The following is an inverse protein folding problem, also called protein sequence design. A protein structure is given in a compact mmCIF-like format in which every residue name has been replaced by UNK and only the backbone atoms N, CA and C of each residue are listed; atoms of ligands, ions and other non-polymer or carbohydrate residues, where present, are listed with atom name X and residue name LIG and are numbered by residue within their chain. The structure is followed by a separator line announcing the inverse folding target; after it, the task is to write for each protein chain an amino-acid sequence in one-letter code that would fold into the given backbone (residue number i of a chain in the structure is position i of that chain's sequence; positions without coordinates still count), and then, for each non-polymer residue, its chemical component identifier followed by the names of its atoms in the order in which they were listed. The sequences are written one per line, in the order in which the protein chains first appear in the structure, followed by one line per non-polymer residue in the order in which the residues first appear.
data_IF_776499805417
#
_entry.id   IF_776499805417
#
_cell.length_a   1.000
_cell.length_b   1.000
_cell.length_c   1.000
_cell.angle_alpha   90.00
_cell.angle_beta   90.00
_cell.angle_gamma   90.00
#
_symmetry.space_group_name_H-M   'P 1'
#
loop_
_entity.id
_entity.type
_entity.pdbx_description
1 polymer ?
#
# COMPACT_ATOMS: atom_id res chain seq x y z
N UNK A 1 7.12 -16.07 11.37
CA UNK A 1 5.86 -15.85 10.76
C UNK A 1 7.13 -15.65 9.16
N UNK A 2 6.59 -16.70 8.26
CA UNK A 2 7.48 -17.15 6.62
C UNK A 2 8.26 -15.96 6.24
N UNK A 3 7.71 -15.32 6.48
CA UNK A 3 7.79 -13.76 5.28
C UNK A 3 9.36 -12.67 5.97
N UNK A 4 9.80 -13.13 7.37
CA UNK A 4 10.84 -12.76 8.23
C UNK A 4 12.05 -14.03 7.66
N UNK A 5 11.52 -15.26 7.83
CA UNK A 5 12.26 -16.39 7.08
C UNK A 5 13.23 -15.80 6.40
N UNK A 6 12.37 -15.59 5.38
CA UNK A 6 12.89 -15.68 4.06
C UNK A 6 13.78 -14.17 3.47
N UNK A 7 13.18 -13.43 4.16
CA UNK A 7 13.99 -12.08 4.32
C UNK A 7 15.31 -12.00 4.81
N UNK A 8 15.40 -13.04 5.95
CA UNK A 8 16.87 -13.41 6.65
C UNK A 8 17.60 -13.93 5.79
N UNK A 9 16.86 -15.02 4.74
CA UNK A 9 17.87 -15.56 3.70
C UNK A 9 18.39 -14.82 2.72
N UNK A 10 17.86 -13.97 2.34
CA UNK A 10 18.09 -12.90 0.99
C UNK A 10 16.97 -13.05 0.30
N UNK A 11 15.84 -14.40 0.51
CA UNK A 11 15.32 -14.28 -1.17
C UNK A 11 13.78 -13.23 -1.07
N UNK A 12 14.39 -12.43 -1.67
CA UNK A 12 13.15 -10.95 -1.98
C UNK A 12 11.72 -11.59 -2.77
N UNK A 13 11.77 -12.78 -3.60
CA UNK A 13 10.80 -13.18 -3.92
C UNK A 13 9.90 -14.02 -3.11
N UNK A 14 10.61 -14.79 -2.45
CA UNK A 14 9.87 -15.50 -1.61
C UNK A 14 9.03 -14.63 -0.34
N UNK A 15 9.80 -13.65 -0.21
CA UNK A 15 9.49 -12.63 1.07
C UNK A 15 8.53 -11.95 0.30
N UNK A 16 8.65 -11.42 -0.54
CA UNK A 16 7.29 -10.69 -1.47
C UNK A 16 5.97 -11.58 -1.24
N UNK A 17 6.29 -12.77 -1.67
CA UNK A 17 4.62 -13.74 -2.05
C UNK A 17 4.70 -14.12 -0.42
N UNK A 18 5.22 -14.45 0.73
CA UNK A 18 4.99 -14.96 1.87
C UNK A 18 4.05 -13.34 2.40
N UNK A 19 4.74 -12.04 2.16
CA UNK A 19 4.14 -11.29 2.57
C UNK A 19 2.44 -11.05 2.53
N UNK A 20 2.52 -10.96 0.73
CA UNK A 20 1.15 -10.75 0.17
C UNK A 20 0.30 -12.17 0.87
N UNK A 21 0.78 -13.73 0.88
CA UNK A 21 0.12 -14.22 1.55
C UNK A 21 -0.68 -14.11 2.64
N UNK A 22 0.29 -13.86 3.49
CA UNK A 22 -0.16 -13.21 4.66
C UNK A 22 -1.41 -12.20 5.19
N UNK A 23 -1.05 -11.50 4.12
CA UNK A 23 -2.08 -10.07 3.84
C UNK A 23 -3.31 -10.53 3.87
N UNK A 24 -3.59 -11.58 2.46
CA UNK A 24 -4.62 -11.96 1.64
C UNK A 24 -5.60 -13.18 3.23
N UNK A 25 -4.45 -14.13 3.60
CA UNK A 25 -5.48 -14.52 4.58
C UNK A 25 -6.13 -13.60 5.83
N UNK A 26 -4.99 -12.71 6.43
CA UNK A 26 -5.80 -11.76 7.42
C UNK A 26 -7.11 -11.00 6.79
N UNK A 27 -7.38 -10.75 5.60
CA UNK A 27 -7.96 -9.73 5.15
C UNK A 27 -9.27 -10.97 4.43
N UNK A 28 -9.03 -12.13 4.37
CA UNK A 28 -9.66 -13.60 3.80
C UNK A 28 -10.19 -12.87 2.28
N UNK A 29 -9.29 -12.73 1.76
CA UNK A 29 -9.65 -11.89 0.24
C UNK A 29 -8.32 -11.93 -0.67
N UNK A 30 -8.47 -12.48 -1.97
CA UNK A 30 -7.08 -12.60 -3.05
C UNK A 30 -6.82 -10.96 -3.52
N UNK A 31 -5.71 -10.84 -3.74
CA UNK A 31 -5.65 -9.28 -4.48
C UNK A 31 -6.32 -9.25 -5.59
N UNK A 32 -6.34 -9.98 -6.12
CA UNK A 32 -7.08 -10.14 -8.05
C UNK A 32 -8.67 -9.68 -7.68
N UNK A 33 -9.28 -9.69 -6.25
CA UNK A 33 -10.83 -10.05 -6.18
C UNK A 33 -11.57 -8.67 -6.68
N UNK A 34 -12.44 -8.53 -7.25
CA UNK A 34 -13.09 -7.17 -7.76
C UNK A 34 -13.95 -6.28 -6.39
N UNK A 35 -14.06 -7.65 -5.45
CA UNK A 35 -14.91 -7.22 -4.61
C UNK A 35 -13.66 -6.93 -3.12
N UNK A 36 -13.55 -5.98 -3.31
CA UNK A 36 -12.00 -5.45 -2.13
C UNK A 36 -13.49 -4.46 -0.80
N UNK A 37 -14.47 -4.09 -1.27
CA UNK A 37 -15.28 -3.24 -0.47
C UNK A 37 -15.90 -4.41 1.08
N UNK A 38 -15.52 -6.29 0.43
CA UNK A 38 -16.50 -7.01 1.56
C UNK A 38 -15.03 -6.97 3.16
N UNK A 39 -13.73 -6.27 3.19
CA UNK A 39 -13.31 -5.77 3.77
C UNK A 39 -13.61 -4.58 5.40
N UNK A 40 -14.97 -4.42 5.08
CA UNK A 40 -15.34 -3.16 5.74
C UNK A 40 -16.48 -4.16 6.54
N UNK A 41 -16.63 -3.49 7.81
CA UNK A 41 -17.66 -4.12 8.70
C UNK A 41 -19.34 -4.35 7.66
N UNK A 42 -20.32 -5.04 8.09
CA UNK A 42 -21.66 -4.59 7.61
C UNK A 42 -21.69 -5.21 6.05
N UNK A 43 -20.35 -4.72 5.47
CA UNK A 43 -20.49 -4.91 3.35
C UNK A 43 -20.37 -7.21 3.17
N UNK A 44 -21.37 -7.34 3.40
CA UNK A 44 -21.47 -8.82 2.77
C UNK A 44 -21.27 -8.78 1.29
N UNK A 45 -21.28 -10.25 1.11
CA UNK A 45 -20.74 -11.30 -0.57
C UNK A 45 -21.93 -10.09 -1.49
N UNK A 46 -23.17 -10.01 -1.58
CA UNK A 46 -24.51 -9.56 -2.07
C UNK A 46 -23.84 -7.34 -2.07
N UNK A 47 -23.61 -7.27 -1.23
CA UNK A 47 -23.68 -5.64 -1.25
C UNK A 47 -21.81 -5.02 -1.75
N UNK A 48 -21.22 -6.30 -1.65
CA UNK A 48 -19.66 -5.94 -2.77
C UNK A 48 -19.88 -6.29 -3.89
N UNK A 49 -20.73 -7.50 -4.60
CA UNK A 49 -20.65 -7.57 -6.05
C UNK A 49 -21.46 -5.93 -6.24
N UNK A 50 -22.51 -5.59 -5.59
CA UNK A 50 -23.39 -4.32 -6.42
C UNK A 50 -22.57 -3.28 -6.46
N UNK A 51 -21.39 -3.34 -5.33
CA UNK A 51 -20.56 -2.21 -5.21
C UNK A 51 -19.58 -2.15 -7.08
N UNK A 52 -18.96 -3.49 -6.75
CA UNK A 52 -18.32 -3.86 -7.63
C UNK A 52 -18.73 -3.61 -9.04
N UNK A 53 -20.34 -4.01 -9.21
CA UNK A 53 -20.35 -3.80 -10.45
C UNK A 53 -21.32 -2.68 -10.72
N UNK A 54 -20.99 -1.01 -9.98
CA UNK A 54 -21.57 -0.20 -10.11
C UNK A 54 -20.04 0.44 -9.86
N UNK A 55 -18.86 -0.10 -10.56
CA UNK A 55 -17.42 0.50 -10.15
C UNK A 55 -16.83 1.08 -9.11
N UNK A 56 -17.60 1.18 -7.86
CA UNK A 56 -17.21 1.49 -6.67
C UNK A 56 -16.53 0.36 -5.79
N UNK A 57 -16.24 -1.00 -5.81
CA UNK A 57 -16.13 -2.20 -5.51
C UNK A 57 -14.40 -2.13 -4.85
N UNK A 58 -13.44 -0.78 -5.03
CA UNK A 58 -12.46 -1.12 -4.98
C UNK A 58 -12.58 0.13 -3.54
N UNK A 59 -11.70 -0.27 -2.55
CA UNK A 59 -11.56 0.59 -1.47
C UNK A 59 -11.39 2.45 -1.84
N UNK A 60 -10.37 2.83 -3.02
CA UNK A 60 -9.91 3.67 -3.28
C UNK A 60 -11.09 4.86 -3.86
N UNK A 61 -12.45 3.62 -4.73
CA UNK A 61 -13.17 4.47 -5.64
C UNK A 61 -14.39 4.05 -4.87
N UNK A 62 -14.58 3.51 -3.40
CA UNK A 62 -15.76 3.76 -2.96
C UNK A 62 -15.67 4.97 -1.73
N UNK A 63 -13.82 5.22 -1.63
CA UNK A 63 -13.78 6.48 -0.78
C UNK A 63 -14.35 7.52 -1.23
N UNK A 64 -13.66 7.63 -2.63
CA UNK A 64 -14.44 9.33 -3.59
C UNK A 64 -15.96 9.11 -4.04
N UNK A 65 -16.53 7.78 -3.89
CA UNK A 65 -17.91 8.00 -4.45
C UNK A 65 -19.00 8.71 -3.07
N UNK A 66 -20.48 9.10 -3.73
CA UNK A 66 -21.13 9.42 -3.20
C UNK A 66 -21.82 9.08 -2.30
N UNK A 67 -22.06 9.26 -0.71
CA UNK A 67 -22.92 8.07 -0.01
C UNK A 67 -24.22 8.06 -0.48
N UNK A 68 -24.65 8.72 -0.78
CA UNK A 68 -26.09 8.35 -2.10
C UNK A 68 -25.88 7.60 -2.60
N UNK A 69 -24.90 7.68 -3.38
CA UNK A 69 -24.72 6.80 -4.68
C UNK A 69 -24.45 5.50 -4.03
N UNK A 70 -23.53 5.49 -3.13
CA UNK A 70 -23.49 3.59 -2.50
C UNK A 70 -24.74 3.63 -1.49
N UNK A 71 -25.83 4.36 -1.09
CA UNK A 71 -26.93 3.95 -0.57
C UNK A 71 -27.83 2.95 -1.88
N UNK A 72 -28.17 3.96 -2.87
CA UNK A 72 -29.03 3.54 -4.42
C UNK A 72 -27.79 2.17 -4.96
N UNK A 73 -26.42 1.96 -4.83
CA UNK A 73 -26.06 0.50 -5.47
C UNK A 73 -26.75 -0.17 -4.12
N UNK A 74 -26.58 -0.09 -3.29
CA UNK A 74 -26.77 -0.78 -2.10
C UNK A 74 -28.01 -1.46 -1.91
N UNK A 75 -29.35 -0.11 -2.51
CA UNK A 75 -30.31 -0.80 -1.64
C UNK A 75 -30.60 -0.65 -0.14
N UNK A 76 -29.55 0.36 -0.01
CA UNK A 76 -29.75 0.56 1.55
C UNK A 76 -30.46 1.87 2.04
N UNK A 77 -31.06 2.25 2.78
CA UNK A 77 -31.37 3.61 3.26
C UNK A 77 -30.46 4.59 4.11
N UNK A 78 -30.56 5.93 4.16
CA UNK A 78 -30.10 6.83 4.94
C UNK A 78 -29.54 6.15 5.97
N UNK A 79 -28.41 6.32 7.31
CA UNK A 79 -27.39 6.79 6.58
C UNK A 79 -26.27 6.21 6.22
N UNK A 80 -26.80 4.84 5.32
CA UNK A 80 -26.09 3.42 5.30
C UNK A 80 -24.54 3.91 4.84
N UNK A 81 -24.68 4.89 3.70
CA UNK A 81 -23.50 5.69 2.97
C UNK A 81 -22.83 6.09 3.73
N UNK A 82 -23.40 7.04 5.10
CA UNK A 82 -22.10 8.16 5.47
C UNK A 82 -21.52 7.12 6.40
N UNK A 83 -22.16 6.34 7.28
CA UNK A 83 -21.52 5.02 8.02
C UNK A 83 -20.19 4.28 7.23
N UNK A 84 -20.42 3.82 5.93
CA UNK A 84 -19.44 2.71 5.08
C UNK A 84 -18.16 4.22 4.94
N UNK A 85 -18.84 4.96 4.44
CA UNK A 85 -17.37 5.96 4.49
C UNK A 85 -16.76 6.26 5.80
N UNK A 86 -17.31 6.69 6.96
CA UNK A 86 -16.46 6.77 7.96
C UNK A 86 -15.72 5.76 8.67
N UNK A 87 -16.36 4.31 8.21
CA UNK A 87 -16.37 3.15 8.33
C UNK A 87 -14.62 2.94 7.62
N UNK A 88 -14.35 3.39 6.40
CA UNK A 88 -13.49 3.03 5.79
C UNK A 88 -12.48 4.23 6.01
N UNK A 89 -12.68 5.19 6.46
CA UNK A 89 -11.40 5.76 6.97
C UNK A 89 -11.04 5.48 7.94
N UNK A 90 -11.94 5.21 9.10
CA UNK A 90 -10.59 4.73 9.92
C UNK A 90 -10.27 3.34 10.04
N UNK A 91 -10.31 2.32 9.03
CA UNK A 91 -10.11 1.26 8.43
C UNK A 91 -8.37 1.47 7.73
N UNK A 92 -8.28 2.35 7.02
CA UNK A 92 -7.26 2.51 6.02
C UNK A 92 -6.27 3.01 6.84
N UNK A 93 -5.29 3.23 6.46
CA UNK A 93 -3.78 3.51 6.62
C UNK A 93 -3.60 4.77 6.03
N UNK A 94 -3.00 5.85 6.81
CA UNK A 94 -2.25 6.88 5.91
C UNK A 94 -2.41 7.23 4.68
N UNK A 95 -2.37 8.04 3.61
CA UNK A 95 -2.22 8.16 2.37
C UNK A 95 -0.51 8.40 2.73
N UNK A 96 0.68 7.75 1.94
CA UNK A 96 1.82 7.58 1.67
C UNK A 96 2.21 8.09 0.36
N UNK A 97 3.22 8.63 0.01
CA UNK A 97 4.03 8.96 -0.62
C UNK A 97 5.36 8.84 -0.63
N UNK A 98 5.98 7.88 -1.49
CA UNK A 98 7.37 7.56 -0.97
C UNK A 98 8.69 7.55 -2.19
N UNK A 99 9.54 8.72 -1.86
CA UNK A 99 10.20 9.04 -2.58
C UNK A 99 11.95 7.87 -2.57
N UNK A 100 12.36 7.26 -3.67
CA UNK A 100 13.37 6.49 -3.64
C UNK A 100 14.68 6.86 -4.53
N UNK A 101 15.77 7.40 -3.58
CA UNK A 101 16.96 7.85 -4.11
C UNK A 101 18.03 6.73 -3.83
N UNK A 102 18.62 6.54 -4.94
CA UNK A 102 20.06 6.01 -4.76
C UNK A 102 21.53 7.14 -4.18
N UNK A 103 21.09 6.50 -2.94
CA UNK A 103 22.62 7.14 -2.42
C UNK A 103 23.82 6.53 -3.12
N UNK A 104 24.79 7.09 -4.09
CA UNK A 104 25.79 6.91 -4.57
C UNK A 104 26.67 7.57 -3.99
N UNK A 105 27.23 6.91 -2.95
CA UNK A 105 28.23 7.46 -1.87
C UNK A 105 29.30 7.86 -2.69
N UNK A 106 29.66 9.70 -2.47
CA UNK A 106 31.27 10.05 -2.95
C UNK A 106 32.22 8.85 -3.68
N UNK A 107 32.02 8.43 -4.60
CA UNK A 107 33.50 7.28 -5.04
C UNK A 107 34.37 8.53 -4.50
N UNK A 108 35.58 7.70 -3.33
CA UNK A 108 36.40 8.42 -2.50
C UNK A 108 38.13 9.17 -4.00
N UNK A 109 37.45 10.51 -3.89
CA UNK A 109 38.50 11.45 -4.30
C UNK A 109 39.95 10.44 -3.96
N UNK A 110 41.09 10.09 -4.87
CA UNK A 110 42.26 9.53 -5.05
C UNK A 110 42.59 10.87 -4.44
N UNK A 111 43.74 10.00 -3.58
CA UNK A 111 44.86 10.31 -2.48
C UNK A 111 45.53 11.87 -3.60
N UNK A 112 45.74 12.55 -3.22
CA UNK A 112 46.92 13.85 -3.75
C UNK A 112 47.62 13.61 -2.76
N UNK A 113 48.96 12.63 -2.65
CA UNK A 113 49.61 12.10 -2.16
C UNK A 113 50.37 14.19 -1.57
N UNK A 114 51.08 14.45 -0.77
CA UNK A 114 52.04 15.37 -0.41
C UNK A 114 53.85 14.85 -0.74
N UNK A 115 53.84 15.37 -1.79
CA UNK A 115 55.48 15.79 -2.26
C UNK A 115 55.87 17.15 -1.78
N UNK A 116 56.33 17.07 -0.13
CA UNK A 116 57.41 18.09 -0.18
C UNK A 116 59.00 18.06 -0.90
N UNK A 117 59.38 19.02 -1.08
CA UNK A 117 60.71 19.70 -0.92
C UNK A 117 61.00 20.54 -2.03
N UNK A 118 61.79 21.27 -1.50
CA UNK A 118 62.91 22.09 -2.40
C UNK A 118 62.90 23.44 -2.46
N UNK A 119 63.44 24.28 -1.43
CA UNK A 119 63.81 25.69 -1.57
C UNK A 119 64.87 26.29 -2.79
N UNK A 120 64.45 27.09 -3.44
CA UNK A 120 65.89 27.97 -4.03
C UNK A 120 65.53 29.44 -3.93
N UNK A 121 67.00 30.01 -3.65
CA UNK A 121 66.84 31.59 -3.26
C UNK A 121 66.64 32.21 -4.73
N UNK A 122 66.60 33.36 -4.47
CA UNK A 122 65.96 34.44 -6.01
C UNK A 122 65.82 36.00 -4.88
#
# INVERSE_FOLDING_TARGET
AMAKFYALRGDLSATANALRLQKNLTQRLWDDTPISAKQLPHIGKLLSSRLAAAGVGRLRELEKADPRRIEAVTQKNYPFGHQVLAELRRSLPPEIEIHVELDRGKEGGARGEGSGEGGNKG
#
